data_IF_711599671539
#
_entry.id   IF_711599671539
#
_cell.length_a   1.000
_cell.length_b   1.000
_cell.length_c   1.000
_cell.angle_alpha   90.00
_cell.angle_beta   90.00
_cell.angle_gamma   90.00
#
_symmetry.space_group_name_H-M   'P 1'
#
loop_
_entity.id
_entity.type
_entity.pdbx_description
1 polymer ?
#
# COMPACT_ATOMS: atom_id res chain seq x y z
N UNK A 1 3.49 -43.02 17.98
CA UNK A 1 2.93 -41.92 16.74
C UNK A 1 2.44 -40.90 16.79
N UNK A 2 1.21 -41.24 16.87
CA UNK A 2 -0.08 -39.96 17.22
C UNK A 2 0.45 -38.71 18.99
N UNK A 3 1.07 -39.09 19.58
CA UNK A 3 1.65 -38.63 20.80
C UNK A 3 2.63 -38.10 20.87
N UNK A 4 3.85 -38.47 19.85
CA UNK A 4 4.91 -38.17 19.86
C UNK A 4 4.65 -36.69 18.36
N UNK A 5 3.46 -36.61 17.24
CA UNK A 5 3.31 -35.93 16.70
C UNK A 5 2.79 -34.74 17.47
N UNK A 6 1.56 -35.01 18.50
CA UNK A 6 1.35 -34.11 19.28
C UNK A 6 1.89 -33.33 19.86
N UNK A 7 2.52 -33.95 20.65
CA UNK A 7 3.84 -33.25 22.00
C UNK A 7 4.65 -32.54 20.39
N UNK A 8 5.31 -32.74 19.83
CA UNK A 8 5.79 -32.36 18.53
C UNK A 8 5.46 -30.85 18.30
N UNK A 9 4.10 -30.90 17.61
CA UNK A 9 3.11 -30.00 17.40
C UNK A 9 3.11 -28.66 18.93
N UNK A 10 2.96 -29.23 19.67
CA UNK A 10 3.01 -28.66 21.18
C UNK A 10 4.28 -27.78 21.53
N UNK A 11 5.03 -28.53 20.83
CA UNK A 11 6.29 -27.81 21.06
C UNK A 11 6.59 -26.94 20.10
N UNK A 12 6.15 -26.97 18.69
CA UNK A 12 6.32 -26.04 17.76
C UNK A 12 5.46 -25.24 18.31
N UNK A 13 4.74 -25.07 18.93
CA UNK A 13 4.11 -23.96 18.88
C UNK A 13 4.31 -23.19 20.12
N UNK A 14 5.14 -23.39 20.99
CA UNK A 14 5.57 -22.58 21.90
C UNK A 14 6.93 -21.88 21.40
N UNK A 15 7.71 -23.04 20.56
CA UNK A 15 8.88 -22.06 19.77
C UNK A 15 8.72 -21.36 18.77
N UNK A 16 7.23 -21.27 18.59
CA UNK A 16 6.87 -20.45 16.82
C UNK A 16 6.98 -19.03 17.21
N UNK A 17 7.74 -18.21 16.65
CA UNK A 17 7.89 -16.79 16.42
C UNK A 17 6.31 -16.32 16.33
N UNK A 18 6.25 -15.29 17.11
CA UNK A 18 4.61 -14.69 16.92
C UNK A 18 4.48 -14.48 15.78
N UNK A 19 5.12 -14.06 14.92
CA UNK A 19 5.07 -13.67 13.37
C UNK A 19 4.20 -15.04 12.63
N UNK A 20 4.34 -16.36 13.20
CA UNK A 20 3.56 -17.58 12.59
C UNK A 20 2.18 -18.09 13.37
N UNK A 21 1.94 -17.41 14.70
CA UNK A 21 0.59 -17.60 15.38
C UNK A 21 -0.27 -17.15 14.29
N UNK A 22 -1.47 -17.83 14.41
CA UNK A 22 -2.45 -17.10 13.42
C UNK A 22 -3.26 -15.93 14.10
N UNK A 23 -3.12 -16.20 15.53
CA UNK A 23 -4.15 -14.92 16.21
C UNK A 23 -3.09 -14.52 17.62
N UNK A 24 -1.65 -14.00 17.41
CA UNK A 24 -0.69 -13.77 18.71
C UNK A 24 -2.01 -12.86 19.91
N UNK A 25 -1.39 -12.62 21.04
CA UNK A 25 -2.07 -11.86 22.12
C UNK A 25 -1.57 -10.78 22.19
N UNK A 26 -2.56 -9.62 22.35
CA UNK A 26 -1.86 -8.40 22.67
C UNK A 26 -2.15 -8.23 24.04
N UNK A 27 -1.38 -7.35 24.93
CA UNK A 27 -1.49 -6.54 25.96
C UNK A 27 -2.26 -5.51 25.96
N UNK A 28 -2.81 -5.05 26.93
CA UNK A 28 -3.28 -3.34 26.12
C UNK A 28 -2.20 -2.45 26.15
N UNK A 29 -0.68 -2.61 26.58
CA UNK A 29 0.19 -1.73 26.20
C UNK A 29 0.46 -1.79 24.59
N UNK A 30 0.09 -2.61 23.72
CA UNK A 30 0.85 -2.63 22.75
C UNK A 30 -0.61 -2.27 22.26
N UNK A 31 -2.04 -2.42 22.40
CA UNK A 31 -3.19 -1.76 21.76
C UNK A 31 -2.83 -0.05 21.89
N UNK A 32 -2.43 0.51 23.15
CA UNK A 32 -2.15 1.51 23.37
C UNK A 32 -1.35 2.36 22.24
N UNK A 33 -0.02 1.71 22.16
CA UNK A 33 1.15 1.81 21.16
C UNK A 33 0.23 1.88 19.56
N UNK A 34 -0.61 1.50 19.21
CA UNK A 34 -1.16 1.78 18.41
C UNK A 34 -2.44 2.45 17.96
N UNK A 35 -1.85 4.00 17.88
CA UNK A 35 -2.37 5.29 17.67
C UNK A 35 -3.31 5.14 16.73
N UNK A 36 -2.41 4.86 15.26
CA UNK A 36 -2.95 5.29 14.14
C UNK A 36 -4.12 4.37 13.97
N UNK A 37 -5.31 4.08 14.81
CA UNK A 37 -5.84 3.17 14.81
C UNK A 37 -7.15 4.43 13.98
N UNK A 38 -8.15 3.37 13.40
CA UNK A 38 -8.92 4.29 12.43
C UNK A 38 -10.53 3.19 12.39
N UNK A 39 -11.28 3.50 13.30
CA UNK A 39 -12.84 2.45 13.22
C UNK A 39 -13.58 2.05 11.88
N UNK A 40 -12.91 2.59 11.12
CA UNK A 40 -13.47 1.99 9.68
C UNK A 40 -12.65 1.99 8.54
N UNK A 41 -11.23 2.01 8.61
CA UNK A 41 -10.43 2.11 7.47
C UNK A 41 -8.98 0.98 8.25
N UNK A 42 -9.04 0.95 9.62
CA UNK A 42 -8.12 -0.10 9.57
C UNK A 42 -7.45 0.75 10.87
N UNK A 43 -6.53 1.48 9.69
CA UNK A 43 -5.37 2.94 10.72
C UNK A 43 -5.38 3.82 9.78
N UNK A 44 -4.90 5.47 10.03
CA UNK A 44 -4.70 6.11 9.07
C UNK A 44 -3.90 7.70 10.16
N UNK A 45 -3.38 7.86 9.16
CA UNK A 45 -2.05 9.20 9.36
C UNK A 45 -3.33 9.80 10.74
N UNK A 46 -2.62 10.44 11.88
CA UNK A 46 -2.83 10.89 13.23
C UNK A 46 -2.59 12.12 12.88
N UNK A 47 -3.66 13.06 12.60
CA UNK A 47 -3.62 14.66 12.74
C UNK A 47 -2.61 15.23 13.68
N UNK A 48 -1.79 16.48 13.00
CA UNK A 48 -0.74 17.27 13.83
C UNK A 48 0.29 16.19 14.16
N UNK A 49 0.63 15.65 13.70
CA UNK A 49 1.64 14.63 14.13
C UNK A 49 3.71 15.04 13.19
N UNK A 50 4.24 14.86 13.88
CA UNK A 50 5.69 14.55 13.64
C UNK A 50 6.21 13.21 13.87
N UNK A 51 6.48 12.23 12.47
CA UNK A 51 6.99 10.94 12.46
C UNK A 51 8.79 11.17 12.32
N UNK A 52 8.92 10.86 13.04
CA UNK A 52 10.54 10.24 12.39
C UNK A 52 10.61 8.85 11.85
N UNK A 53 10.77 8.93 10.60
CA UNK A 53 11.11 8.14 9.90
C UNK A 53 13.06 6.98 10.14
N UNK A 54 13.08 6.39 10.51
CA UNK A 54 14.45 5.76 11.08
C UNK A 54 14.84 5.06 10.11
N UNK A 55 14.38 4.43 9.03
CA UNK A 55 13.79 2.84 8.42
C UNK A 55 15.28 2.21 8.13
N UNK A 56 15.81 3.46 7.71
CA UNK A 56 17.63 2.55 7.44
C UNK A 56 18.39 4.31 7.30
N UNK A 57 19.26 4.18 8.68
CA UNK A 57 20.49 5.16 8.27
C UNK A 57 21.53 4.96 7.04
N UNK A 58 21.61 3.46 6.79
CA UNK A 58 23.06 3.22 5.48
C UNK A 58 22.77 3.94 4.06
N UNK A 59 21.49 3.78 4.06
CA UNK A 59 21.20 3.94 2.47
C UNK A 59 20.75 5.91 2.18
N UNK A 60 20.73 6.29 3.37
CA UNK A 60 20.51 7.67 3.33
C UNK A 60 21.28 8.80 2.83
N UNK A 61 20.37 9.90 1.92
CA UNK A 61 20.87 11.43 1.88
C UNK A 61 21.92 11.48 1.73
N UNK A 62 22.68 11.71 0.68
CA UNK A 62 24.53 12.31 0.77
C UNK A 62 24.35 13.65 1.35
N UNK A 63 22.67 13.95 1.09
CA UNK A 63 22.09 15.29 1.33
C UNK A 63 21.76 15.70 3.29
N UNK A 64 21.26 14.76 3.38
CA UNK A 64 20.80 14.61 5.12
C UNK A 64 22.05 14.06 6.04
N UNK A 65 22.89 14.71 6.98
CA UNK A 65 23.61 14.09 7.79
C UNK A 65 22.88 13.14 8.83
N UNK A 66 21.95 13.42 9.21
CA UNK A 66 20.84 12.70 10.15
C UNK A 66 20.62 11.07 9.50
N UNK A 67 20.44 11.34 8.27
CA UNK A 67 19.60 9.83 7.88
C UNK A 67 18.46 9.42 8.03
N UNK A 68 17.55 10.70 8.57
CA UNK A 68 15.76 10.68 9.21
C UNK A 68 15.14 11.54 7.94
N UNK A 69 14.43 10.55 7.38
CA UNK A 69 13.04 11.08 6.94
C UNK A 69 11.86 11.96 7.74
N UNK A 70 11.61 13.14 7.99
CA UNK A 70 10.44 13.87 8.72
C UNK A 70 9.08 13.43 8.26
N UNK A 71 8.55 13.06 8.69
CA UNK A 71 6.83 12.99 7.82
C UNK A 71 5.75 13.39 8.81
N UNK A 72 5.84 15.12 8.57
CA UNK A 72 4.84 15.62 9.42
C UNK A 72 3.14 15.73 9.12
N UNK A 73 2.17 15.93 9.48
CA UNK A 73 0.74 16.11 8.82
C UNK A 73 0.28 17.21 9.54
N UNK A 74 -0.75 17.53 8.54
CA UNK A 74 -1.50 18.73 9.10
C UNK A 74 -2.69 18.16 10.01
N UNK A 75 -3.75 19.18 10.29
CA UNK A 75 -5.07 18.96 11.40
C UNK A 75 -5.93 18.12 10.84
N UNK A 76 -5.93 17.95 9.36
CA UNK A 76 -6.51 16.68 8.74
C UNK A 76 -6.22 15.22 8.55
N UNK A 77 -4.90 15.15 8.85
CA UNK A 77 -4.04 14.18 8.39
C UNK A 77 -3.62 13.77 7.23
N UNK A 78 -3.52 14.99 6.46
CA UNK A 78 -2.86 14.99 4.83
C UNK A 78 -1.13 15.52 5.48
N UNK A 79 -0.30 14.38 4.61
CA UNK A 79 1.27 14.74 4.69
C UNK A 79 1.76 16.84 4.83
N UNK A 80 2.43 16.79 4.88
CA UNK A 80 2.47 18.52 4.93
C UNK A 80 2.99 18.84 3.54
N UNK A 81 2.54 19.77 2.75
CA UNK A 81 2.28 20.27 1.86
C UNK A 81 3.14 21.64 1.56
N UNK A 82 3.34 22.30 0.67
CA UNK A 82 3.84 23.74 -0.13
C UNK A 82 2.44 24.70 0.35
N UNK A 83 2.54 25.49 0.23
CA UNK A 83 1.30 26.45 0.44
C UNK A 83 -0.38 25.92 1.45
N UNK A 84 0.10 25.63 2.05
CA UNK A 84 -0.98 25.13 3.99
C UNK A 84 -1.75 26.00 3.94
N UNK A 85 -1.55 27.53 3.38
CA UNK A 85 -3.55 28.25 3.82
C UNK A 85 -4.18 28.49 2.91
N UNK A 86 -3.49 27.36 1.04
CA UNK A 86 -4.25 27.92 0.19
C UNK A 86 -5.50 26.85 0.45
N UNK A 87 -6.55 26.89 -0.23
CA UNK A 87 -7.48 25.65 -0.43
C UNK A 87 -6.52 24.99 -1.61
N UNK A 88 -6.84 23.53 -1.60
CA UNK A 88 -6.48 22.26 -2.22
C UNK A 88 -6.93 22.48 -3.62
N UNK A 89 -6.40 22.45 -4.28
CA UNK A 89 -6.49 22.34 -6.10
C UNK A 89 -6.24 20.93 -6.21
N UNK A 90 -5.46 20.05 -6.15
CA UNK A 90 -5.49 18.79 -6.47
C UNK A 90 -4.93 17.95 -4.63
N UNK A 91 -5.57 16.84 -4.50
CA UNK A 91 -5.43 16.02 -3.84
C UNK A 91 -5.01 14.45 -3.99
N UNK A 92 -4.13 13.87 -3.42
CA UNK A 92 -3.72 13.06 -3.26
C UNK A 92 -4.26 11.81 -2.53
N UNK A 93 -5.04 10.46 -2.79
CA UNK A 93 -5.02 9.21 -1.96
C UNK A 93 -4.36 8.41 -2.68
N UNK A 94 -3.95 7.32 -1.98
CA UNK A 94 -3.08 6.27 -1.81
C UNK A 94 -2.37 5.23 -0.78
N UNK A 95 -1.54 4.49 -1.01
CA UNK A 95 -0.37 3.77 -0.13
C UNK A 95 0.69 4.50 0.21
N UNK A 96 1.61 3.79 0.51
CA UNK A 96 3.05 4.18 0.83
C UNK A 96 4.27 5.43 -0.22
N UNK A 97 3.69 4.89 -1.68
CA UNK A 97 4.08 5.55 -2.71
C UNK A 97 3.74 6.76 -2.89
N UNK A 98 2.45 7.04 -2.52
CA UNK A 98 1.35 8.59 -2.67
C UNK A 98 2.25 9.30 -1.56
N UNK A 99 2.34 8.38 -0.27
CA UNK A 99 2.75 9.22 0.87
C UNK A 99 3.87 9.74 0.58
N UNK A 100 4.63 8.88 0.07
CA UNK A 100 5.90 9.33 -0.63
C UNK A 100 7.36 9.01 0.74
N UNK A 101 6.86 7.77 1.27
CA UNK A 101 7.92 7.34 2.67
C UNK A 101 9.13 7.37 2.28
N UNK A 102 9.88 7.53 3.22
CA UNK A 102 11.39 7.51 2.81
C UNK A 102 12.21 8.58 2.19
N UNK A 103 11.44 9.95 2.41
CA UNK A 103 11.90 11.24 1.45
C UNK A 103 11.34 11.98 2.81
N UNK A 104 11.61 13.42 2.56
CA UNK A 104 11.39 14.88 3.46
C UNK A 104 9.80 15.58 3.09
N UNK A 105 9.82 16.16 4.01
CA UNK A 105 8.07 16.70 3.09
C UNK A 105 8.42 17.43 1.91
N UNK A 106 9.15 18.28 1.94
CA UNK A 106 9.79 18.81 0.62
C UNK A 106 10.05 18.52 -0.29
N UNK A 107 10.46 17.11 -0.60
CA UNK A 107 10.75 15.99 -1.27
C UNK A 107 9.90 14.92 -1.64
N UNK A 108 8.23 15.61 -1.81
CA UNK A 108 7.34 14.64 -2.02
C UNK A 108 7.24 15.07 -3.40
N UNK A 109 6.19 14.35 -3.68
CA UNK A 109 5.77 14.09 -5.33
C UNK A 109 4.44 15.60 -4.83
N UNK A 110 3.85 15.27 -4.34
CA UNK A 110 2.43 16.06 -3.54
C UNK A 110 3.18 18.22 -3.90
N UNK A 111 4.57 18.30 -3.20
CA UNK A 111 5.36 19.47 -2.76
C UNK A 111 5.93 19.71 -3.71
N UNK A 112 6.34 19.22 -4.72
CA UNK A 112 6.81 19.37 -6.14
C UNK A 112 5.90 20.10 -7.13
N UNK A 113 5.01 19.22 -7.14
CA UNK A 113 3.76 19.51 -7.79
C UNK A 113 3.23 21.43 -7.50
N UNK A 114 3.06 20.95 -6.21
CA UNK A 114 2.47 22.54 -5.51
C UNK A 114 3.36 23.49 -5.92
N UNK A 115 4.28 23.48 -5.89
CA UNK A 115 5.84 24.31 -5.77
C UNK A 115 5.66 24.99 -7.74
N UNK A 116 5.68 23.62 -8.59
CA UNK A 116 5.60 23.92 -9.79
C UNK A 116 4.07 25.03 -10.31
N UNK A 117 3.32 24.73 -9.31
CA UNK A 117 1.89 24.88 -10.11
C UNK A 117 1.87 26.29 -9.40
N UNK A 118 2.60 26.89 -7.84
CA UNK A 118 1.83 27.72 -6.80
C UNK A 118 0.61 27.52 -6.25
N UNK A 119 0.09 26.28 -5.87
CA UNK A 119 -0.77 25.98 -5.31
C UNK A 119 -1.02 25.02 -4.02
N UNK A 120 -1.70 24.51 -2.86
CA UNK A 120 -1.76 23.91 -2.19
C UNK A 120 -1.86 22.42 -2.67
N UNK A 121 -1.19 21.49 -3.05
CA UNK A 121 -1.39 20.20 -3.35
C UNK A 121 -1.32 19.27 -1.50
N UNK A 122 -2.67 18.35 -1.28
CA UNK A 122 -2.91 17.72 0.09
C UNK A 122 -2.22 16.31 -0.41
N UNK A 123 -1.82 15.63 0.47
CA UNK A 123 -1.44 14.26 0.35
C UNK A 123 -1.84 13.49 1.98
N UNK A 124 -3.07 12.84 1.26
CA UNK A 124 -3.88 11.38 1.78
C UNK A 124 -3.53 10.11 1.91
N UNK A 125 -1.79 10.58 1.48
CA UNK A 125 -1.58 8.63 1.14
C UNK A 125 -1.08 8.11 2.54
N UNK A 126 -1.33 6.94 2.81
CA UNK A 126 -1.07 5.87 4.12
C UNK A 126 -0.58 4.73 3.98
N UNK A 127 0.56 4.83 4.63
CA UNK A 127 1.66 3.52 4.52
C UNK A 127 0.80 2.13 4.70
N UNK A 128 1.25 1.30 3.40
CA UNK A 128 0.15 0.23 3.65
C UNK A 128 -1.03 -0.07 3.44
N UNK A 129 -1.39 0.86 2.94
CA UNK A 129 -3.04 0.59 1.99
C UNK A 129 -3.18 -0.27 0.72
N UNK A 130 -4.08 -0.72 0.49
CA UNK A 130 -4.35 -1.20 -0.36
C UNK A 130 -5.60 0.18 -1.29
N UNK A 131 -5.45 -0.51 -2.56
CA UNK A 131 -6.90 0.58 -3.80
C UNK A 131 -8.04 0.62 -3.05
N UNK A 132 -8.30 -0.54 -2.35
CA UNK A 132 -10.16 0.11 -1.45
C UNK A 132 -9.68 0.78 -0.19
N UNK A 133 -8.82 1.02 0.04
CA UNK A 133 -8.52 1.41 1.83
C UNK A 133 -8.27 3.35 0.81
N UNK A 134 -7.71 3.27 -0.03
CA UNK A 134 -7.75 4.66 -0.20
C UNK A 134 -8.83 5.36 -0.99
N UNK A 135 -9.60 4.17 -2.22
CA UNK A 135 -10.76 4.97 -2.26
C UNK A 135 -11.91 5.08 -1.08
N UNK A 136 -12.11 4.28 -0.52
CA UNK A 136 -13.32 4.54 0.90
C UNK A 136 -12.14 5.59 1.67
N UNK A 137 -11.19 6.08 1.89
CA UNK A 137 -10.45 7.61 2.80
C UNK A 137 -10.87 8.75 1.47
N UNK A 138 -10.52 8.33 0.48
CA UNK A 138 -11.85 9.76 -0.74
C UNK A 138 -12.72 10.00 -0.33
N UNK A 139 -13.47 8.63 -0.35
CA UNK A 139 -15.47 8.65 -0.27
C UNK A 139 -15.30 9.46 0.91
N UNK A 140 -14.64 8.91 2.43
CA UNK A 140 -15.27 9.17 3.57
C UNK A 140 -14.39 10.72 3.86
N UNK A 141 -13.33 11.33 3.45
CA UNK A 141 -13.05 12.40 3.71
C UNK A 141 -12.69 13.59 2.50
N UNK A 142 -13.28 13.29 1.29
CA UNK A 142 -13.55 14.32 0.70
C UNK A 142 -14.25 15.35 0.75
N UNK A 143 -15.16 15.30 1.85
CA UNK A 143 -16.01 16.67 2.20
C UNK A 143 -15.54 17.48 2.81
N UNK A 144 -14.23 17.27 3.62
CA UNK A 144 -13.48 18.09 4.48
C UNK A 144 -12.78 19.20 3.71
N UNK A 145 -12.25 18.31 2.25
CA UNK A 145 -10.76 19.21 1.31
C UNK A 145 -11.21 19.30 -0.06
N UNK A 146 -12.50 19.69 -0.54
CA UNK A 146 -12.50 19.59 -1.73
C UNK A 146 -11.50 19.98 -2.56
N UNK A 147 -11.62 19.31 -3.69
CA UNK A 147 -10.47 19.69 -4.65
C UNK A 147 -10.81 19.30 -6.01
N UNK A 148 -10.36 20.29 -6.72
CA UNK A 148 -10.81 20.32 -8.68
C UNK A 148 -10.22 19.14 -8.87
N UNK A 149 -9.33 18.49 -8.85
CA UNK A 149 -8.22 17.64 -9.20
C UNK A 149 -8.22 16.20 -7.81
N UNK A 150 -8.73 15.24 -8.17
CA UNK A 150 -8.10 14.04 -7.80
C UNK A 150 -7.36 12.71 -7.94
N UNK A 151 -6.46 12.90 -7.49
CA UNK A 151 -5.14 11.61 -7.89
C UNK A 151 -5.05 10.66 -7.12
N UNK A 152 -6.13 9.31 -7.26
CA UNK A 152 -5.68 8.01 -7.27
C UNK A 152 -4.09 7.27 -7.12
N UNK A 153 -2.83 7.58 -6.42
CA UNK A 153 -2.12 6.89 -6.69
C UNK A 153 -1.47 5.94 -5.91
N UNK A 154 -1.03 4.61 -6.29
CA UNK A 154 -1.18 3.24 -5.71
C UNK A 154 0.10 2.68 -6.38
N UNK A 155 0.91 1.92 -5.90
CA UNK A 155 1.85 0.82 -6.20
C UNK A 155 1.46 -0.44 -6.73
N UNK A 156 1.65 -1.38 -7.32
CA UNK A 156 1.57 -2.21 -8.65
C UNK A 156 1.23 -3.55 -7.53
N UNK A 157 1.57 -3.50 -6.25
CA UNK A 157 1.60 -4.44 -5.48
C UNK A 157 -0.10 -4.63 -4.71
N UNK A 158 -0.75 -3.07 -4.73
CA UNK A 158 -1.69 -2.94 -4.14
C UNK A 158 -2.51 -4.08 -4.03
N UNK A 159 -3.04 -4.20 -5.39
CA UNK A 159 -4.32 -5.26 -5.77
C UNK A 159 -4.49 -6.31 -4.95
N UNK A 160 -3.22 -7.01 -4.37
CA UNK A 160 -3.09 -7.99 -3.44
C UNK A 160 -3.44 -7.96 -2.23
N UNK A 161 -3.17 -6.64 -1.70
CA UNK A 161 -4.13 -6.23 -0.79
C UNK A 161 -5.53 -6.40 -0.77
N UNK A 162 -5.78 -5.31 -1.47
CA UNK A 162 -7.32 -5.41 -1.71
C UNK A 162 -8.24 -6.93 -1.35
N UNK A 163 -7.26 -7.68 -1.63
CA UNK A 163 -7.51 -9.43 -1.43
C UNK A 163 -7.49 -9.40 0.01
N UNK A 164 -7.24 -8.75 0.82
CA UNK A 164 -6.83 -8.96 2.29
C UNK A 164 -7.96 -8.26 3.36
N UNK A 165 -8.14 -8.94 4.25
CA UNK A 165 -8.83 -8.30 5.26
C UNK A 165 -8.19 -8.38 6.38
N UNK A 166 -7.15 -9.20 6.90
CA UNK A 166 -6.15 -9.21 7.65
C UNK A 166 -4.31 -9.45 7.26
N UNK A 167 -4.09 -8.34 6.85
CA UNK A 167 -2.45 -8.91 6.02
C UNK A 167 -1.60 -9.66 6.86
N UNK A 168 -1.51 -9.89 7.95
CA UNK A 168 -1.24 -11.22 8.47
C UNK A 168 -0.69 -12.51 7.76
N UNK A 169 -1.74 -12.56 7.06
CA UNK A 169 -2.24 -14.11 5.96
C UNK A 169 -1.01 -13.39 4.59
N UNK A 170 -1.25 -12.20 4.50
CA UNK A 170 -0.60 -11.67 2.54
C UNK A 170 1.32 -11.58 3.59
N UNK A 171 1.08 -10.75 4.06
CA UNK A 171 2.57 -10.63 5.28
C UNK A 171 2.60 -11.05 6.84
N UNK A 172 3.08 -12.08 6.82
CA UNK A 172 3.68 -12.20 8.29
C UNK A 172 3.92 -11.39 8.84
N UNK A 173 3.08 -11.18 10.19
CA UNK A 173 4.05 -9.96 11.35
C UNK A 173 2.98 -9.09 11.24
N UNK A 174 1.98 -8.54 10.13
CA UNK A 174 1.00 -7.49 10.34
C UNK A 174 -0.15 -7.67 11.09
N UNK A 175 0.09 -7.69 12.20
CA UNK A 175 -0.82 -7.92 13.31
C UNK A 175 -2.36 -7.02 12.76
N UNK A 176 -1.61 -6.00 13.14
CA UNK A 176 -2.54 -4.67 13.50
C UNK A 176 -2.95 -3.91 12.17
N UNK A 177 -2.45 -4.52 10.72
CA UNK A 177 -3.05 -4.22 9.79
C UNK A 177 -4.47 -5.21 9.49
N UNK A 178 -5.20 -4.49 9.94
CA UNK A 178 -6.83 -5.34 9.80
C UNK A 178 -7.47 -4.04 9.15
N UNK A 179 -8.40 -4.39 8.15
CA UNK A 179 -8.77 -2.96 7.05
C UNK A 179 -9.90 -3.96 6.41
N UNK A 180 -10.67 -3.30 6.25
CA UNK A 180 -12.38 -2.92 5.11
C UNK A 180 -11.46 -3.48 4.01
N UNK A 181 -12.86 -4.36 3.38
CA UNK A 181 -12.05 -4.77 1.52
C UNK A 181 -12.90 -4.80 0.82
N UNK A 182 -13.20 -4.24 -0.66
CA UNK A 182 -14.20 -5.41 -1.33
C UNK A 182 -14.36 -6.03 -1.79
N UNK A 183 -15.33 -7.34 -2.01
CA UNK A 183 -15.23 -8.34 -1.76
C UNK A 183 -16.42 -8.45 -3.13
N UNK A 184 -16.16 -9.40 -4.19
CA UNK A 184 -16.48 -9.43 -5.49
C UNK A 184 -17.96 -10.55 -5.14
N UNK A 185 -19.11 -10.22 -5.65
CA UNK A 185 -20.61 -10.78 -4.94
C UNK A 185 -20.17 -12.50 -6.00
N UNK A 186 -20.91 -13.38 -5.43
CA UNK A 186 -21.30 -14.44 -5.98
C UNK A 186 -21.65 -14.33 -7.41
N UNK A 187 -22.73 -13.36 -7.73
CA UNK A 187 -22.96 -12.90 -9.22
C UNK A 187 -22.10 -12.63 -9.91
N UNK A 188 -20.70 -12.49 -9.21
CA UNK A 188 -19.53 -11.89 -10.19
C UNK A 188 -19.42 -10.16 -10.86
N UNK A 189 -20.74 -9.53 -10.68
CA UNK A 189 -20.93 -8.48 -11.27
C UNK A 189 -20.92 -7.28 -10.44
N UNK A 190 -20.54 -7.42 -9.12
CA UNK A 190 -20.75 -6.35 -8.31
C UNK A 190 -19.93 -6.24 -7.16
N UNK A 191 -19.57 -5.65 -6.38
CA UNK A 191 -18.58 -5.50 -4.87
C UNK A 191 -19.49 -5.19 -4.11
N UNK A 192 -19.13 -5.52 -3.01
CA UNK A 192 -19.97 -5.34 -1.74
C UNK A 192 -18.79 -5.20 -0.46
N UNK A 193 -18.59 -4.42 0.01
CA UNK A 193 -17.95 -3.59 1.12
C UNK A 193 -17.86 -4.75 2.55
N UNK A 194 -17.14 -5.17 2.47
CA UNK A 194 -16.59 -5.77 3.71
C UNK A 194 -16.29 -5.05 4.57
N UNK A 195 -16.87 -4.51 5.58
CA UNK A 195 -16.45 -3.46 6.72
C UNK A 195 -15.36 -4.21 7.83
N UNK A 196 -14.93 -3.23 8.53
CA UNK A 196 -14.10 -2.95 9.38
C UNK A 196 -14.90 -4.21 10.79
N UNK A 197 -13.99 -4.94 11.01
CA UNK A 197 -14.87 -5.72 12.06
C UNK A 197 -14.75 -5.00 13.79
N UNK A 198 -14.45 -3.79 14.02
CA UNK A 198 -13.94 -3.98 15.57
C UNK A 198 -14.99 -2.72 15.72
N UNK A 199 -15.67 -2.59 16.68
CA UNK A 199 -16.52 -1.44 17.73
C UNK A 199 -15.30 -0.09 17.84
N UNK A 200 -14.15 -0.89 18.75
CA UNK A 200 -13.49 -0.89 19.57
C UNK A 200 -12.14 -1.13 19.53
N UNK A 201 -10.44 0.10 19.50
CA UNK A 201 -9.20 -0.71 19.36
C UNK A 201 -9.26 -1.78 20.61
N UNK A 202 -10.21 -2.12 21.68
CA UNK A 202 -9.64 -2.89 22.68
C UNK A 202 -9.93 -4.38 22.18
N UNK A 203 -10.97 -4.46 21.21
CA UNK A 203 -11.26 -5.97 20.41
C UNK A 203 -10.36 -6.76 20.29
N UNK A 204 -8.86 -5.61 19.34
CA UNK A 204 -7.90 -6.31 19.13
C UNK A 204 -6.67 -6.75 19.83
N UNK A 205 -7.45 -6.80 21.11
CA UNK A 205 -7.04 -7.62 22.56
C UNK A 205 -7.23 -9.09 21.92
N UNK A 206 -7.99 -9.29 21.61
CA UNK A 206 -9.25 -10.70 21.00
C UNK A 206 -9.09 -11.14 19.40
N UNK A 207 -8.32 -10.88 18.97
CA UNK A 207 -8.53 -11.61 18.08
C UNK A 207 -9.14 -12.62 17.16
N UNK A 208 -8.49 -13.76 18.44
CA UNK A 208 -8.86 -14.43 18.37
C UNK A 208 -11.16 -15.54 17.87
N UNK A 209 -11.03 -14.17 18.77
CA UNK A 209 -13.02 -14.14 18.56
C UNK A 209 -13.66 -14.00 17.51
N UNK A 210 -12.37 -13.16 16.41
CA UNK A 210 -13.09 -13.09 14.59
C UNK A 210 -12.27 -14.05 13.24
N UNK A 211 -11.84 -14.96 14.17
CA UNK A 211 -11.10 -15.71 13.27
C UNK A 211 -12.19 -16.36 11.96
N UNK A 212 -13.54 -16.54 12.38
CA UNK A 212 -14.54 -16.92 11.15
C UNK A 212 -14.28 -16.04 10.32
N UNK A 213 -14.82 -14.66 10.61
CA UNK A 213 -14.69 -13.29 9.82
C UNK A 213 -12.89 -12.96 9.12
N UNK A 214 -12.40 -13.46 9.48
CA UNK A 214 -10.77 -13.70 9.20
C UNK A 214 -10.87 -14.15 7.93
N UNK A 215 -10.71 -15.48 8.51
CA UNK A 215 -10.75 -16.84 7.48
C UNK A 215 -11.71 -16.63 6.35
N UNK A 216 -13.05 -16.41 6.54
CA UNK A 216 -14.30 -15.99 5.37
C UNK A 216 -13.89 -14.92 4.55
N UNK A 217 -13.06 -14.51 4.94
CA UNK A 217 -13.33 -13.30 3.99
C UNK A 217 -11.97 -12.49 3.67
N UNK A 218 -10.89 -13.51 3.64
CA UNK A 218 -9.52 -13.06 3.33
C UNK A 218 -8.77 -14.57 2.39
N UNK A 219 -8.62 -13.95 1.22
CA UNK A 219 -8.04 -14.83 0.13
C UNK A 219 -7.03 -15.53 0.14
N UNK A 220 -6.28 -14.86 0.97
CA UNK A 220 -4.90 -14.85 1.43
C UNK A 220 -5.03 -16.62 2.59
N UNK A 221 -5.70 -16.60 3.21
CA UNK A 221 -5.65 -17.73 4.54
C UNK A 221 -5.31 -19.38 3.63
N UNK A 222 -6.36 -19.40 2.22
CA UNK A 222 -5.48 -20.65 2.45
C UNK A 222 -4.33 -20.39 1.91
N UNK A 223 -3.69 -19.95 1.03
CA UNK A 223 -2.44 -20.04 1.17
C UNK A 223 -1.70 -19.63 1.84
N UNK A 224 -1.96 -19.10 3.28
CA UNK A 224 -1.01 -18.88 4.38
C UNK A 224 -1.03 -19.79 5.18
N UNK A 225 -2.66 -20.85 4.95
CA UNK A 225 -2.41 -22.24 5.64
C UNK A 225 -1.63 -23.19 5.34
N UNK A 226 -1.54 -23.35 3.80
CA UNK A 226 -0.71 -24.02 3.23
C UNK A 226 0.74 -24.08 2.88
N UNK A 227 1.00 -22.59 2.99
CA UNK A 227 2.12 -22.25 3.22
C UNK A 227 3.26 -22.13 4.67
N UNK A 228 2.28 -22.01 5.38
CA UNK A 228 2.49 -21.67 7.26
C UNK A 228 3.82 -22.62 7.35
N UNK A 229 4.00 -24.08 6.95
CA UNK A 229 5.13 -25.26 7.39
C UNK A 229 6.04 -24.48 6.35
N UNK A 230 5.92 -24.29 5.12
CA UNK A 230 6.79 -24.13 3.94
C UNK A 230 7.57 -22.64 4.39
N UNK A 231 6.95 -21.65 4.86
CA UNK A 231 7.81 -20.57 5.54
C UNK A 231 9.02 -20.84 6.48
N UNK A 232 8.27 -22.00 7.29
CA UNK A 232 8.96 -22.30 8.64
C UNK A 232 10.69 -22.72 8.16
N UNK A 233 10.16 -23.74 7.39
CA UNK A 233 11.28 -24.81 6.48
C UNK A 233 12.18 -23.75 5.78
N UNK A 234 11.65 -22.38 4.93
CA UNK A 234 12.33 -21.50 4.42
C UNK A 234 12.93 -20.35 4.56
N UNK A 235 12.21 -19.51 5.57
CA UNK A 235 12.02 -18.27 6.06
C UNK A 235 12.75 -18.65 7.28
N UNK A 236 12.78 -18.96 8.26
CA UNK A 236 13.70 -18.81 9.21
C UNK A 236 15.05 -19.33 9.59
N UNK A 237 15.25 -19.71 8.58
CA UNK A 237 16.48 -20.09 8.35
C UNK A 237 17.29 -19.22 8.00
N UNK A 238 16.80 -18.15 6.53
CA UNK A 238 17.11 -17.15 6.08
C UNK A 238 17.35 -16.07 7.52
N UNK A 239 16.05 -15.84 8.27
CA UNK A 239 16.05 -14.78 9.01
C UNK A 239 17.43 -14.91 9.93
N UNK A 240 17.78 -16.40 10.78
CA UNK A 240 19.07 -16.74 11.12
C UNK A 240 20.16 -15.91 10.02
N UNK A 241 20.43 -16.71 9.15
CA UNK A 241 21.41 -16.17 8.25
C UNK A 241 21.56 -14.84 7.93
N UNK A 242 20.98 -14.42 7.99
CA UNK A 242 20.69 -12.70 8.02
C UNK A 242 21.16 -11.74 9.25
N UNK A 243 20.45 -12.72 10.14
CA UNK A 243 21.66 -11.92 11.58
C UNK A 243 23.18 -12.47 11.72
N UNK A 244 23.68 -13.35 10.84
CA UNK A 244 24.92 -13.57 10.62
C UNK A 244 25.55 -12.66 9.41
N UNK A 245 24.92 -12.10 9.01
CA UNK A 245 25.29 -11.44 7.64
C UNK A 245 25.18 -11.81 6.00
N UNK A 246 24.64 -13.17 6.76
CA UNK A 246 24.35 -14.31 4.91
C UNK A 246 23.28 -13.49 4.50
N UNK A 247 23.41 -12.92 3.24
CA UNK A 247 22.15 -13.07 2.23
C UNK A 247 21.62 -13.35 1.31
N UNK A 248 20.41 -14.52 1.73
CA UNK A 248 20.18 -15.42 0.52
C UNK A 248 18.66 -14.31 -0.34
N UNK A 249 19.60 -14.52 -1.54
CA UNK A 249 18.65 -13.98 -2.72
C UNK A 249 17.12 -14.44 -2.75
N UNK A 250 16.15 -13.50 -2.91
CA UNK A 250 15.21 -14.07 -3.30
C UNK A 250 14.90 -14.06 -4.61
N UNK A 251 14.51 -15.09 -5.08
CA UNK A 251 13.84 -15.16 -6.64
C UNK A 251 12.76 -13.93 -7.29
N UNK A 252 13.19 -12.58 -7.75
CA UNK A 252 12.77 -11.70 -7.93
C UNK A 252 11.56 -12.05 -8.97
N UNK A 253 11.79 -12.81 -9.74
CA UNK A 253 10.68 -13.45 -10.85
C UNK A 253 9.53 -14.25 -10.15
N UNK A 254 9.46 -14.65 -9.15
CA UNK A 254 8.34 -15.36 -8.55
C UNK A 254 7.18 -14.19 -7.99
N UNK A 255 8.10 -13.48 -7.08
CA UNK A 255 6.94 -12.57 -6.50
C UNK A 255 5.96 -11.43 -7.46
N UNK A 256 7.19 -10.87 -8.89
CA UNK A 256 6.60 -10.30 -9.68
C UNK A 256 4.97 -11.16 -10.68
N UNK A 257 5.44 -12.55 -11.20
CA UNK A 257 4.17 -13.57 -11.32
C UNK A 257 3.27 -13.58 -10.75
N UNK A 258 3.30 -13.70 -9.16
CA UNK A 258 2.60 -13.83 -8.18
C UNK A 258 1.52 -12.15 -8.48
N UNK A 259 1.96 -11.48 -8.39
CA UNK A 259 1.72 -9.69 -8.62
C UNK A 259 0.87 -9.64 -9.86
N UNK A 260 1.03 -10.03 -10.72
CA UNK A 260 0.37 -10.17 -12.42
C UNK A 260 -0.50 -11.40 -12.00
N UNK A 261 -0.47 -11.92 -11.30
CA UNK A 261 -1.53 -13.24 -11.59
C UNK A 261 -2.77 -12.94 -10.22
N UNK A 262 -2.61 -12.19 -10.02
CA UNK A 262 -3.51 -10.97 -8.84
C UNK A 262 -4.39 -10.20 -9.62
N UNK A 263 -3.83 -9.21 -10.42
CA UNK A 263 -4.34 -8.43 -11.16
C UNK A 263 -5.56 -8.91 -12.19
N UNK A 264 -4.68 -10.08 -12.77
CA UNK A 264 -5.29 -11.13 -13.80
C UNK A 264 -6.98 -11.51 -13.44
N UNK A 265 -6.41 -12.42 -11.49
CA UNK A 265 -7.93 -12.75 -10.91
C UNK A 265 -8.85 -11.46 -10.65
N UNK A 266 -8.55 -10.54 -10.66
CA UNK A 266 -9.32 -9.52 -9.68
C UNK A 266 -9.51 -8.30 -10.43
N UNK A 267 -9.32 -8.71 -11.99
CA UNK A 267 -9.75 -7.70 -12.95
C UNK A 267 -10.94 -6.94 -12.55
N UNK A 268 -12.15 -8.12 -12.47
CA UNK A 268 -13.46 -7.82 -11.94
C UNK A 268 -13.31 -6.48 -10.45
N UNK A 269 -12.69 -6.53 -9.80
CA UNK A 269 -12.60 -6.05 -8.51
C UNK A 269 -11.58 -4.64 -9.03
N UNK A 270 -10.76 -4.97 -9.56
CA UNK A 270 -10.13 -3.18 -10.07
C UNK A 270 -11.17 -2.09 -10.72
N UNK A 271 -11.81 -2.99 -11.72
CA UNK A 271 -12.81 -2.37 -12.35
C UNK A 271 -14.39 -2.09 -12.18
N UNK A 272 -14.46 -2.63 -11.08
CA UNK A 272 -15.88 -2.06 -10.28
C UNK A 272 -15.23 -1.04 -9.31
N UNK A 273 -14.18 -0.92 -8.77
CA UNK A 273 -13.22 0.19 -7.91
C UNK A 273 -13.13 1.65 -8.59
N UNK A 274 -12.66 1.35 -10.17
CA UNK A 274 -12.38 2.47 -10.39
C UNK A 274 -14.03 3.07 -11.36
N UNK A 275 -14.85 1.87 -11.22
CA UNK A 275 -16.57 2.86 -11.98
C UNK A 275 -16.99 3.40 -10.42
N UNK A 276 -16.68 3.16 -9.38
CA UNK A 276 -17.03 3.81 -8.21
C UNK A 276 -16.25 4.92 -8.01
N UNK A 277 -14.61 4.85 -8.50
CA UNK A 277 -14.02 6.45 -8.34
C UNK A 277 -14.62 7.26 -9.35
N UNK A 278 -14.71 6.52 -10.25
CA UNK A 278 -15.47 7.51 -11.39
C UNK A 278 -16.80 8.38 -11.11
N UNK A 279 -17.98 7.55 -10.51
CA UNK A 279 -18.87 7.96 -10.16
C UNK A 279 -18.94 8.91 -9.53
N UNK A 280 -17.70 8.30 -8.44
CA UNK A 280 -17.68 9.64 -7.21
C UNK A 280 -17.02 11.14 -7.74
N UNK A 281 -16.64 10.93 -8.93
CA UNK A 281 -15.52 12.33 -9.29
C UNK A 281 -17.33 12.86 -9.80
N UNK A 282 -17.65 11.97 -10.52
CA UNK A 282 -19.05 12.61 -11.46
C UNK A 282 -19.90 13.32 -10.68
N UNK A 283 -20.55 12.92 -9.33
CA UNK A 283 -21.00 13.37 -8.06
C UNK A 283 -20.69 14.65 -7.56
N UNK A 284 -19.01 14.49 -7.32
CA UNK A 284 -18.83 15.56 -7.00
C UNK A 284 -18.09 16.98 -7.73
N UNK A 285 -18.05 16.81 -8.79
CA UNK A 285 -17.54 17.49 -10.28
C UNK A 285 -15.65 17.58 -9.89
N UNK A 286 -15.19 16.91 -10.20
CA UNK A 286 -13.56 16.52 -9.90
C UNK A 286 -13.05 16.05 -11.01
N UNK A 287 -11.58 16.16 -11.90
CA UNK A 287 -11.56 15.82 -12.28
C UNK A 287 -10.42 14.39 -11.89
N UNK A 288 -10.74 13.58 -12.24
CA UNK A 288 -10.10 12.13 -11.47
C UNK A 288 -9.40 11.71 -12.40
N UNK A 289 -7.90 11.27 -11.61
CA UNK A 289 -6.79 10.86 -11.83
C UNK A 289 -6.31 9.24 -11.30
N UNK A 290 -5.88 8.60 -11.97
CA UNK A 290 -5.19 6.97 -11.49
C UNK A 290 -3.70 6.91 -12.11
N UNK A 291 -2.81 7.24 -11.10
CA UNK A 291 -1.55 7.19 -11.19
C UNK A 291 -1.04 5.96 -10.51
N UNK A 292 -0.47 4.57 -11.57
CA UNK A 292 0.25 3.33 -11.30
C UNK A 292 1.67 3.49 -10.84
N UNK A 293 2.04 3.46 -10.11
CA UNK A 293 3.29 3.65 -9.34
C UNK A 293 4.25 2.03 -9.41
N UNK A 294 5.59 1.90 -9.35
CA UNK A 294 6.16 0.57 -10.06
C UNK A 294 6.83 0.59 -8.14
N UNK A 295 7.34 -0.73 -8.11
CA UNK A 295 7.87 -1.26 -7.23
C UNK A 295 9.57 -1.56 -8.18
N UNK A 296 10.70 -1.10 -7.50
CA UNK A 296 11.85 -0.93 -8.61
C UNK A 296 12.11 -2.37 -8.92
N UNK A 297 11.73 -3.42 -8.82
CA UNK A 297 12.12 -4.95 -9.06
C UNK A 297 10.34 -4.81 -10.36
N UNK A 298 9.75 -4.52 -10.03
CA UNK A 298 8.66 -4.41 -11.23
C UNK A 298 8.96 -3.55 -12.47
N UNK A 299 10.02 -2.45 -12.15
CA UNK A 299 10.58 -2.18 -13.07
C UNK A 299 11.20 -2.08 -13.56
N UNK A 300 12.51 -2.87 -12.95
CA UNK A 300 13.65 -3.77 -13.80
C UNK A 300 13.06 -4.56 -14.80
N UNK A 301 12.13 -5.68 -14.17
CA UNK A 301 10.97 -6.73 -14.56
C UNK A 301 10.90 -5.81 -16.29
N UNK A 302 10.36 -5.19 -16.13
CA UNK A 302 9.40 -4.47 -17.47
C UNK A 302 10.65 -3.52 -18.28
N UNK A 303 11.44 -3.22 -17.88
CA UNK A 303 12.96 -2.64 -18.47
C UNK A 303 13.24 -3.73 -19.74
N UNK A 304 13.21 -5.08 -19.29
CA UNK A 304 13.82 -6.07 -19.71
C UNK A 304 13.18 -7.06 -20.76
N UNK A 305 11.92 -6.11 -20.81
CA UNK A 305 10.85 -7.18 -21.68
C UNK A 305 10.52 -6.44 -22.87
N UNK A 306 10.31 -6.72 -23.87
CA UNK A 306 9.66 -5.89 -24.88
C UNK A 306 8.18 -5.55 -24.81
N UNK A 307 8.07 -4.21 -25.73
CA UNK A 307 6.98 -3.71 -25.47
C UNK A 307 5.74 -4.55 -25.32
N UNK A 308 5.82 -5.58 -26.59
CA UNK A 308 4.47 -6.32 -26.34
C UNK A 308 4.24 -7.67 -25.36
N UNK A 309 5.04 -8.04 -24.36
CA UNK A 309 5.10 -8.76 -23.12
C UNK A 309 5.34 -7.82 -22.05
N UNK A 310 4.64 -7.23 -21.87
CA UNK A 310 4.35 -5.62 -20.85
C UNK A 310 2.96 -6.30 -20.21
N UNK A 311 2.88 -7.49 -19.70
CA UNK A 311 1.42 -7.67 -19.26
C UNK A 311 0.38 -6.74 -17.75
N UNK A 312 1.33 -5.87 -17.59
CA UNK A 312 0.82 -4.29 -17.10
C UNK A 312 0.49 -3.84 -18.03
N UNK A 313 0.51 -3.60 -19.07
CA UNK A 313 0.10 -2.69 -19.81
C UNK A 313 -1.50 -2.68 -20.11
N UNK A 314 -1.93 -3.92 -20.14
CA UNK A 314 -3.39 -4.67 -20.09
C UNK A 314 -3.81 -4.09 -19.36
N UNK A 315 -3.25 -4.52 -17.77
CA UNK A 315 -4.00 -4.09 -16.69
C UNK A 315 -4.05 -2.14 -16.99
N UNK A 316 -3.97 -1.19 -18.07
CA UNK A 316 -4.02 0.30 -17.41
C UNK A 316 -5.02 0.15 -19.08
N UNK A 317 -5.04 -0.49 -20.00
CA UNK A 317 -5.10 -0.37 -21.31
C UNK A 317 -6.72 -0.63 -21.30
N UNK A 318 -6.95 -1.67 -20.85
CA UNK A 318 -9.21 -2.16 -20.54
C UNK A 318 -9.31 -1.21 -19.62
N UNK A 319 -8.90 -0.85 -18.23
CA UNK A 319 -9.67 0.54 -17.96
C UNK A 319 -9.54 1.59 -18.43
N UNK A 320 -8.25 1.87 -19.10
CA UNK A 320 -8.45 3.18 -20.11
C UNK A 320 -9.81 3.43 -21.18
N UNK A 321 -10.31 2.55 -21.83
CA UNK A 321 -10.87 2.40 -22.56
C UNK A 321 -12.93 2.37 -21.90
N UNK A 322 -12.51 1.29 -20.92
CA UNK A 322 -14.18 1.40 -20.23
C UNK A 322 -14.49 2.97 -19.50
N UNK A 323 -13.03 3.83 -19.11
CA UNK A 323 -13.35 4.80 -18.11
C UNK A 323 -12.39 6.22 -18.63
N UNK A 324 -12.82 6.31 -19.79
CA UNK A 324 -12.55 7.87 -20.90
C UNK A 324 -12.51 9.15 -19.71
N UNK A 325 -13.27 9.19 -18.90
CA UNK A 325 -13.20 10.20 -17.78
C UNK A 325 -12.09 10.40 -17.01
N UNK A 326 -11.46 9.17 -16.41
CA UNK A 326 -10.15 9.16 -15.80
C UNK A 326 -8.72 9.20 -16.72
N UNK A 327 -7.84 10.38 -16.04
CA UNK A 327 -7.00 9.55 -16.76
C UNK A 327 -6.29 8.91 -15.69
N UNK A 328 -5.53 8.12 -17.12
CA UNK A 328 -4.81 7.33 -16.32
C UNK A 328 -3.40 7.46 -16.67
N UNK A 329 -2.40 7.31 -15.92
CA UNK A 329 -1.00 7.44 -15.87
C UNK A 329 -0.13 6.77 -15.40
N UNK A 330 0.40 6.03 -16.19
CA UNK A 330 1.62 5.04 -15.75
C UNK A 330 3.53 5.45 -15.57
N UNK A 331 3.97 5.59 -14.16
CA UNK A 331 5.28 6.01 -13.78
C UNK A 331 6.22 5.38 -15.27
N UNK A 332 5.91 4.15 -15.34
CA UNK A 332 6.80 3.62 -16.69
C UNK A 332 6.75 4.21 -17.48
N UNK A 333 6.07 4.79 -17.79
CA UNK A 333 6.14 5.94 -19.05
C UNK A 333 7.39 6.71 -19.27
N UNK A 334 7.64 6.90 -18.23
CA UNK A 334 9.07 7.83 -17.72
C UNK A 334 10.36 7.06 -17.57
N UNK A 335 9.74 6.14 -16.37
CA UNK A 335 11.07 5.57 -16.09
C UNK A 335 11.38 4.22 -16.90
N UNK A 336 10.61 3.86 -17.60
CA UNK A 336 11.62 2.55 -18.94
C UNK A 336 12.57 3.87 -19.46
N UNK A 337 12.74 4.96 -19.65
CA UNK A 337 13.91 5.46 -20.44
C UNK A 337 15.04 6.24 -19.95
N UNK A 338 14.95 5.74 -18.59
CA UNK A 338 16.00 5.90 -17.72
C UNK A 338 16.92 5.17 -17.24
N UNK A 339 17.94 5.14 -17.61
CA UNK A 339 19.35 4.38 -17.61
C UNK A 339 19.55 3.88 -16.21
N UNK A 340 19.86 4.46 -15.15
CA UNK A 340 19.82 3.92 -13.87
C UNK A 340 18.77 3.97 -13.08
N UNK A 341 17.92 3.22 -12.90
CA UNK A 341 17.04 2.63 -11.67
C UNK A 341 17.41 2.80 -10.40
N UNK A 342 18.74 2.50 -10.06
CA UNK A 342 19.25 2.71 -8.81
C UNK A 342 19.12 3.80 -8.32
N UNK A 343 19.20 5.01 -8.68
CA UNK A 343 18.83 6.39 -8.41
C UNK A 343 17.43 7.18 -8.08
N UNK A 344 16.24 6.24 -8.85
CA UNK A 344 15.16 6.24 -8.37
C UNK A 344 14.06 5.93 -7.40
N UNK A 345 14.82 5.16 -6.91
CA UNK A 345 14.31 4.37 -5.35
C UNK A 345 15.50 4.53 -4.42
N UNK A 346 14.84 5.26 -3.11
CA UNK A 346 15.86 4.99 -1.66
C UNK A 346 15.30 3.39 -1.40
N UNK A 347 16.04 2.84 -0.96
CA UNK A 347 15.42 1.46 -0.08
C UNK A 347 14.45 0.85 -1.06
N UNK A 348 13.19 1.04 -0.82
CA UNK A 348 11.78 0.51 -1.81
C UNK A 348 11.02 1.69 -1.81
N UNK A 349 11.34 3.20 -1.48
CA UNK A 349 10.21 4.02 -2.49
C UNK A 349 10.99 4.84 -2.92
N UNK A 350 10.71 5.69 -3.74
CA UNK A 350 11.21 6.55 -5.12
C UNK A 350 12.43 7.54 -3.79
N UNK A 351 13.03 7.91 -4.63
CA UNK A 351 13.61 9.11 -4.46
C UNK A 351 13.62 10.82 -4.90
N UNK A 352 13.78 11.80 -3.66
CA UNK A 352 13.91 12.57 -4.20
C UNK A 352 13.24 12.97 -5.70
N UNK A 353 14.03 12.81 -6.34
CA UNK A 353 14.73 12.56 -8.17
C UNK A 353 13.42 12.30 -8.87
N UNK A 354 12.84 10.95 -8.21
CA UNK A 354 11.86 10.06 -8.88
C UNK A 354 10.62 10.81 -8.42
N UNK A 355 10.79 11.15 -7.50
CA UNK A 355 9.21 12.27 -6.63
C UNK A 355 9.12 13.16 -7.88
N UNK A 356 10.59 14.21 -8.29
CA UNK A 356 10.01 15.65 -9.15
C UNK A 356 10.06 14.68 -10.56
N UNK A 357 10.46 13.66 -10.65
CA UNK A 357 10.04 13.20 -12.19
C UNK A 357 8.82 12.91 -12.88
N UNK A 358 7.98 12.47 -11.51
CA UNK A 358 6.74 11.99 -11.57
C UNK A 358 5.79 13.17 -11.34
N UNK A 359 6.21 14.17 -10.56
CA UNK A 359 5.31 15.90 -10.61
C UNK A 359 5.60 16.44 -11.59
N UNK A 360 6.88 16.19 -12.86
CA UNK A 360 6.54 16.93 -13.76
C UNK A 360 5.81 16.50 -14.85
N UNK A 361 5.90 14.73 -14.68
CA UNK A 361 4.91 13.67 -15.43
C UNK A 361 2.82 14.38 -15.28
N UNK A 362 2.90 14.54 -14.08
CA UNK A 362 1.61 14.89 -13.65
C UNK A 362 0.94 15.95 -14.02
N UNK A 363 2.48 17.04 -14.11
CA UNK A 363 1.99 18.43 -14.34
C UNK A 363 1.51 18.72 -15.85
N UNK A 364 2.28 17.82 -16.78
CA UNK A 364 2.61 17.77 -18.17
C UNK A 364 0.80 17.54 -18.38
N UNK A 365 0.41 16.51 -18.03
CA UNK A 365 -0.70 16.19 -18.20
C UNK A 365 -2.27 16.28 -17.35
N UNK A 366 -1.72 17.48 -16.73
CA UNK A 366 -3.39 18.40 -16.21
C UNK A 366 -4.15 18.83 -17.25
#
# INVERSE_FOLDING_TARGET
MKYLISTFQRILKILLPNDLKEFPKFSKKDIKRFQTWDNQLGWCNLPNNVKLDRSDRKFQYQKNPTGIAVISTDEKGSRKCSYPSEKSEISFYGDSYCMCRDVQDNETIPWYLGEMRGTRVSNYGVGNYGLDQALLRLIRDYQYERSEIVILSVVSITISRCCSVYRHYLEPGNFFAIKPRFKITENKNEIKLIRYPFQNKEEITNLKKFKNFFRSNDEHYQLWKKNKLNYYFHILPRKILKKFGISLTQNSTETLKYDLSFWQKQEVLFLEMMSQFQSFAEKNNFKPIFLLQHQKKSLEYLKNKSPNELEWTAVIDKPKKRFPKITFLDEAEIFNKYDNIDELYLRSHHSPKANLMISEFINKNL
#
